data_IF_060996785911
#
_entry.id   IF_060996785911
#
_cell.length_a   1.000
_cell.length_b   1.000
_cell.length_c   1.000
_cell.angle_alpha   90.00
_cell.angle_beta   90.00
_cell.angle_gamma   90.00
#
_symmetry.space_group_name_H-M   'P 1'
#
loop_
_entity.id
_entity.type
_entity.pdbx_description
1 polymer ?
#
# COMPACT_ATOMS: atom_id res chain seq x y z
N UNK A 1 -17.41 -17.92 13.54
CA UNK A 1 -17.13 -17.32 12.19
C UNK A 1 -17.43 -15.30 13.02
N UNK A 2 -15.93 -15.18 12.71
CA UNK A 2 -15.98 -13.17 13.27
C UNK A 2 -16.62 -12.98 12.53
N UNK A 3 -17.41 -12.07 12.20
CA UNK A 3 -17.85 -11.32 11.29
C UNK A 3 -16.33 -10.21 10.87
N UNK A 4 -15.73 -10.19 10.02
CA UNK A 4 -14.50 -8.87 9.66
C UNK A 4 -15.64 -8.03 9.79
N UNK A 5 -15.17 -6.73 10.40
CA UNK A 5 -16.25 -5.84 10.19
C UNK A 5 -15.00 -5.08 8.99
N UNK A 6 -15.28 -4.16 8.14
CA UNK A 6 -14.82 -3.68 7.50
C UNK A 6 -15.16 -1.98 7.28
N UNK A 7 -13.96 -1.31 6.84
CA UNK A 7 -14.22 0.10 7.19
C UNK A 7 -14.03 0.43 5.13
N UNK A 8 -14.26 1.91 4.61
CA UNK A 8 -14.22 1.89 3.28
C UNK A 8 -12.84 3.06 3.40
N UNK A 9 -11.72 3.25 2.80
CA UNK A 9 -10.95 4.24 2.15
C UNK A 9 -11.09 5.06 1.18
N UNK A 10 -10.79 6.42 1.14
CA UNK A 10 -10.92 6.96 -0.23
C UNK A 10 -9.79 5.80 -0.94
N UNK A 11 -10.16 5.41 -2.50
CA UNK A 11 -8.90 5.04 -3.12
C UNK A 11 -8.21 5.97 -3.87
N UNK A 12 -6.59 6.19 -3.89
CA UNK A 12 -5.83 7.14 -4.36
C UNK A 12 -5.44 6.49 -5.68
N UNK A 13 -5.89 7.11 -6.73
CA UNK A 13 -4.92 6.36 -8.26
C UNK A 13 -4.28 7.19 -9.03
N UNK A 14 -3.53 7.35 -9.55
CA UNK A 14 -2.05 7.44 -10.17
C UNK A 14 -2.94 8.64 -11.16
N UNK A 15 -4.40 9.52 -11.13
CA UNK A 15 -4.67 10.10 -12.16
C UNK A 15 -4.24 11.46 -12.53
N UNK A 16 -3.66 11.83 -13.70
CA UNK A 16 -2.26 12.68 -13.92
C UNK A 16 -2.93 14.14 -13.94
N UNK A 17 -4.12 13.97 -13.95
CA UNK A 17 -4.83 15.92 -13.09
C UNK A 17 -5.07 15.72 -11.59
N UNK A 18 -4.74 15.20 -10.79
CA UNK A 18 -4.63 15.17 -9.13
C UNK A 18 -3.58 14.58 -8.47
N UNK A 19 -2.96 16.02 -7.94
CA UNK A 19 -1.06 16.26 -7.30
C UNK A 19 -0.87 15.32 -6.36
N UNK A 20 -2.61 14.13 -5.83
CA UNK A 20 -2.82 13.54 -4.70
C UNK A 20 -2.19 12.11 -4.65
N UNK A 21 -1.04 11.83 -3.64
CA UNK A 21 -0.52 10.41 -3.41
C UNK A 21 0.04 9.31 -4.41
N UNK A 22 0.89 9.80 -4.90
CA UNK A 22 2.37 8.92 -5.59
C UNK A 22 2.62 7.71 -4.19
N UNK A 23 2.77 6.69 -4.40
CA UNK A 23 3.46 5.62 -3.67
C UNK A 23 4.38 6.33 -2.61
N UNK A 24 5.11 7.06 -3.22
CA UNK A 24 6.08 7.79 -2.56
C UNK A 24 5.69 7.70 -1.26
N UNK A 25 4.22 8.53 -1.05
CA UNK A 25 3.69 9.02 0.02
C UNK A 25 3.49 8.04 1.30
N UNK A 26 3.10 6.86 0.97
CA UNK A 26 3.09 5.45 1.45
C UNK A 26 4.18 5.16 1.78
N UNK A 27 5.08 4.61 1.46
CA UNK A 27 6.74 4.59 1.92
C UNK A 27 6.99 5.74 2.85
N UNK A 28 6.41 7.20 2.63
CA UNK A 28 7.14 8.04 3.46
C UNK A 28 6.45 7.99 5.15
N UNK A 29 4.98 7.52 5.20
CA UNK A 29 4.31 7.89 6.09
C UNK A 29 4.01 6.48 6.99
N UNK A 30 3.93 5.34 6.29
CA UNK A 30 3.62 4.00 6.43
C UNK A 30 4.42 3.41 7.74
N UNK A 31 4.36 2.83 8.65
CA UNK A 31 5.08 1.86 9.45
C UNK A 31 4.60 0.47 9.15
N UNK A 32 3.14 -0.18 8.43
CA UNK A 32 3.19 -1.29 7.50
C UNK A 32 2.79 -1.22 6.31
N UNK A 33 2.20 -1.90 5.61
CA UNK A 33 1.77 -1.92 4.47
C UNK A 33 1.03 -3.41 3.74
N UNK A 34 0.09 -3.11 3.29
CA UNK A 34 -0.50 -4.52 2.87
C UNK A 34 -1.15 -4.81 1.57
N UNK A 35 -0.61 -5.56 0.58
CA UNK A 35 -0.85 -6.09 -0.82
C UNK A 35 -2.62 -6.55 -0.97
N UNK A 36 -3.02 -6.03 -1.85
CA UNK A 36 -4.49 -7.07 -2.10
C UNK A 36 -4.09 -6.95 -3.89
N UNK A 37 -4.30 -8.44 -4.66
CA UNK A 37 -4.37 -8.02 -5.74
C UNK A 37 -5.11 -9.17 -6.43
N UNK A 38 -5.97 -7.96 -7.75
CA UNK A 38 -7.34 -8.94 -8.27
C UNK A 38 -6.96 -10.45 -8.62
N UNK A 39 -7.90 -11.07 -8.59
CA UNK A 39 -7.69 -12.60 -9.43
C UNK A 39 -7.50 -12.81 -10.87
N UNK A 40 -8.08 -11.74 -11.03
CA UNK A 40 -8.43 -11.59 -12.57
C UNK A 40 -7.25 -11.02 -13.25
N UNK A 41 -6.34 -10.22 -12.86
CA UNK A 41 -4.51 -10.17 -13.53
C UNK A 41 -4.26 -11.11 -13.77
N UNK A 42 -3.63 -11.59 -15.08
CA UNK A 42 -3.00 -12.37 -15.44
C UNK A 42 -1.32 -12.69 -14.15
N UNK A 43 -0.89 -13.78 -14.49
CA UNK A 43 0.11 -14.22 -13.47
C UNK A 43 1.45 -13.30 -13.33
N UNK A 44 1.92 -12.73 -14.56
CA UNK A 44 2.70 -11.85 -14.69
C UNK A 44 2.67 -10.60 -14.11
N UNK A 45 1.78 -10.54 -13.72
CA UNK A 45 1.02 -8.56 -13.32
C UNK A 45 1.15 -8.91 -11.81
N UNK A 46 1.03 -10.10 -11.45
CA UNK A 46 0.63 -10.26 -10.04
C UNK A 46 2.13 -10.40 -9.35
N UNK A 47 3.02 -10.76 -10.10
CA UNK A 47 4.87 -11.16 -9.63
C UNK A 47 5.14 -9.64 -9.46
N UNK A 48 5.09 -8.86 -10.39
CA UNK A 48 4.92 -7.56 -10.68
C UNK A 48 4.59 -6.80 -9.45
N UNK A 49 3.10 -7.01 -9.05
CA UNK A 49 2.91 -6.33 -8.09
C UNK A 49 3.43 -6.50 -6.56
N UNK A 50 3.42 -8.29 -6.48
CA UNK A 50 4.75 -8.40 -5.30
C UNK A 50 6.09 -8.05 -5.18
N UNK A 51 6.45 -7.57 -6.50
CA UNK A 51 8.25 -7.35 -6.06
C UNK A 51 7.98 -5.65 -6.09
N UNK A 52 7.15 -5.22 -6.84
CA UNK A 52 6.34 -3.86 -6.36
C UNK A 52 6.57 -3.61 -4.82
N UNK A 53 5.60 -4.59 -4.05
CA UNK A 53 5.39 -4.33 -2.33
C UNK A 53 6.14 -5.23 -2.05
N UNK A 54 7.78 -5.95 -2.46
CA UNK A 54 8.46 -6.03 -1.24
C UNK A 54 9.16 -4.71 -1.52
N UNK A 55 9.75 -4.64 -2.51
CA UNK A 55 10.61 -3.12 -2.59
C UNK A 55 9.79 -1.84 -1.79
N UNK A 56 8.53 -1.57 -1.51
CA UNK A 56 8.04 -1.07 -0.51
C UNK A 56 8.45 -1.28 0.76
N UNK A 57 7.93 -2.46 1.03
CA UNK A 57 8.67 -2.66 2.55
C UNK A 57 9.67 -2.83 3.08
N UNK A 58 10.64 -3.19 2.13
CA UNK A 58 12.19 -2.75 2.34
C UNK A 58 12.73 -1.18 2.18
N UNK A 59 11.70 -0.13 1.67
CA UNK A 59 11.88 1.33 1.64
C UNK A 59 11.07 1.21 3.41
N UNK A 60 10.12 1.08 3.61
CA UNK A 60 9.30 0.92 4.90
C UNK A 60 10.76 0.99 5.43
N UNK A 61 11.06 -0.17 5.79
CA UNK A 61 11.81 -0.76 6.80
C UNK A 61 13.19 0.01 7.28
N UNK A 62 13.64 0.35 6.42
CA UNK A 62 15.22 1.10 5.97
C UNK A 62 14.53 2.79 6.25
N UNK A 63 13.53 3.29 5.90
CA UNK A 63 13.36 4.49 5.93
C UNK A 63 13.76 5.57 7.18
N UNK A 64 13.90 5.34 7.80
CA UNK A 64 14.16 5.65 9.49
C UNK A 64 15.91 6.20 9.40
N UNK A 65 16.37 4.94 8.70
CA UNK A 65 17.83 5.52 8.65
C UNK A 65 18.44 5.86 7.42
N UNK A 66 17.37 6.06 5.85
CA UNK A 66 17.88 6.65 4.71
C UNK A 66 18.41 7.92 5.31
N UNK A 67 19.17 8.16 4.09
CA UNK A 67 19.27 9.87 4.06
C UNK A 67 17.79 10.46 2.83
N UNK A 68 17.76 12.06 3.45
CA UNK A 68 17.23 12.16 2.09
C UNK A 68 17.43 12.04 0.79
N UNK A 69 18.90 12.04 0.66
CA UNK A 69 19.36 11.79 -1.30
C UNK A 69 18.68 10.01 -1.81
N UNK A 70 19.08 9.50 -0.55
CA UNK A 70 18.94 7.92 -0.94
C UNK A 70 16.91 7.83 -0.71
N UNK A 71 16.56 8.71 0.23
CA UNK A 71 14.56 8.81 -0.16
C UNK A 71 14.47 8.98 -1.14
N UNK A 72 15.12 9.58 -2.14
CA UNK A 72 14.87 10.68 -3.41
C UNK A 72 15.37 9.79 -4.30
N UNK A 73 16.31 8.89 -4.25
CA UNK A 73 16.39 7.62 -5.77
C UNK A 73 15.33 6.93 -5.22
N UNK A 74 14.53 6.19 -4.35
CA UNK A 74 13.85 5.11 -3.80
C UNK A 74 12.65 5.82 -4.85
N UNK A 75 12.48 6.60 -4.67
CA UNK A 75 11.35 7.19 -5.18
C UNK A 75 11.07 7.67 -6.62
N UNK A 76 12.49 7.53 -7.50
CA UNK A 76 12.79 7.38 -8.72
C UNK A 76 12.55 6.05 -8.70
N UNK A 77 12.78 5.13 -8.35
CA UNK A 77 12.85 4.01 -9.07
C UNK A 77 11.82 3.05 -8.69
N UNK A 78 10.72 3.78 -7.53
CA UNK A 78 9.35 3.11 -7.46
C UNK A 78 8.39 3.83 -8.77
N UNK A 79 8.68 4.85 -8.92
CA UNK A 79 7.78 5.65 -10.02
C UNK A 79 8.13 4.97 -11.32
N UNK A 80 9.57 4.34 -11.47
CA UNK A 80 9.62 3.43 -12.27
C UNK A 80 8.66 2.30 -12.54
N UNK A 81 9.20 1.54 -11.02
CA UNK A 81 8.56 0.10 -11.60
C UNK A 81 6.83 0.74 -11.36
N UNK A 82 5.86 1.25 -11.08
CA UNK A 82 4.64 1.46 -10.93
C UNK A 82 4.48 1.62 -12.12
N UNK A 83 5.30 1.96 -12.99
CA UNK A 83 5.11 2.33 -15.05
C UNK A 83 4.65 0.43 -15.46
N UNK A 84 5.45 -0.33 -14.82
CA UNK A 84 5.45 -1.89 -15.14
C UNK A 84 4.09 -2.52 -14.99
N UNK A 85 3.01 -2.22 -14.51
CA UNK A 85 1.66 -2.98 -14.17
C UNK A 85 1.05 -2.17 -15.50
N UNK A 86 1.23 -1.64 -15.84
CA UNK A 86 0.69 -0.14 -16.68
C UNK A 86 0.74 -1.61 -18.18
N UNK A 87 1.93 -1.75 -18.39
CA UNK A 87 2.20 -2.63 -19.41
C UNK A 87 1.26 -3.60 -19.66
N UNK A 88 0.77 -4.34 -18.61
CA UNK A 88 0.33 -5.85 -17.88
C UNK A 88 -1.82 -5.31 -17.62
N UNK A 89 -2.29 -3.96 -18.41
CA UNK A 89 -3.13 -3.25 -17.83
C UNK A 89 -3.96 -3.54 -16.58
N UNK A 90 -2.68 -3.46 -15.74
CA UNK A 90 -3.01 -3.36 -14.02
C UNK A 90 -3.44 -1.94 -13.86
N UNK A 91 -4.02 -1.43 -12.99
CA UNK A 91 -4.17 0.06 -11.77
C UNK A 91 -3.61 -0.56 -10.48
N UNK A 92 -2.77 0.77 -10.40
CA UNK A 92 -2.45 0.81 -8.85
C UNK A 92 -3.42 1.69 -8.10
N UNK A 93 -4.21 1.55 -6.84
CA UNK A 93 -4.61 2.12 -6.19
C UNK A 93 -3.80 2.21 -4.86
N UNK A 94 -4.08 2.94 -4.18
CA UNK A 94 -3.31 3.51 -2.92
C UNK A 94 -3.94 4.20 -1.60
N UNK A 95 -4.30 3.72 -0.33
CA UNK A 95 -4.24 4.27 0.84
C UNK A 95 -3.98 4.04 2.05
N UNK A 96 -4.07 5.25 3.09
CA UNK A 96 -3.81 5.16 4.68
C UNK A 96 -4.70 5.34 5.13
N UNK A 97 -4.47 4.70 6.43
CA UNK A 97 -5.04 4.67 7.45
C UNK A 97 -4.07 5.08 8.74
N UNK A 98 -4.53 5.51 9.29
CA UNK A 98 -3.90 5.42 10.83
C UNK A 98 -4.73 4.88 11.74
N UNK A 99 -4.86 4.40 13.02
CA UNK A 99 -5.43 3.29 13.57
C UNK A 99 -4.51 2.81 14.70
N UNK A 100 -4.60 1.94 15.41
CA UNK A 100 -4.04 1.63 16.91
C UNK A 100 -3.93 -0.16 16.90
N UNK A 101 -3.23 -0.82 17.28
CA UNK A 101 -3.17 -2.29 17.36
C UNK A 101 -2.45 -2.46 18.87
N UNK A 102 -3.08 -3.75 19.03
CA UNK A 102 -2.78 -4.50 20.27
C UNK A 102 -2.52 -6.54 19.98
N UNK A 103 -1.27 -6.48 20.63
CA UNK A 103 -0.90 -7.92 19.98
C UNK A 103 -2.14 -8.43 21.14
N UNK A 104 -2.53 -9.58 20.52
CA UNK A 104 -3.46 -11.14 21.46
C UNK A 104 -2.40 -11.65 22.71
N UNK A 105 -1.34 -11.59 22.48
CA UNK A 105 -0.02 -11.96 22.85
C UNK A 105 0.31 -11.03 23.98
N UNK A 106 0.60 -9.84 23.52
CA UNK A 106 1.36 -8.62 24.24
C UNK A 106 0.97 -8.97 25.54
N UNK A 107 2.23 -8.86 26.53
CA UNK A 107 2.06 -8.53 28.13
C UNK A 107 1.56 -7.06 28.74
N UNK A 108 1.85 -6.45 27.87
CA UNK A 108 0.87 -4.90 27.91
C UNK A 108 -0.16 -4.76 26.87
N UNK A 109 -1.00 -4.32 27.02
CA UNK A 109 -2.04 -3.86 25.83
C UNK A 109 -2.73 -2.64 26.09
N UNK A 110 -1.76 -2.03 26.39
CA UNK A 110 -1.97 -0.17 25.80
C UNK A 110 -1.52 -0.50 24.34
N UNK A 111 -3.10 0.38 23.41
CA UNK A 111 -2.44 -0.10 22.17
C UNK A 111 -1.90 1.35 21.56
N UNK A 112 -0.61 0.46 20.99
CA UNK A 112 0.24 1.18 19.81
C UNK A 112 -0.32 1.84 18.73
N UNK A 113 -0.13 3.49 18.60
CA UNK A 113 -0.61 3.80 17.42
C UNK A 113 0.33 3.50 15.95
N UNK A 114 -0.73 3.05 14.80
CA UNK A 114 0.00 2.09 13.98
C UNK A 114 -0.29 3.46 12.34
N UNK A 115 0.38 3.31 11.35
CA UNK A 115 0.11 4.12 10.23
C UNK A 115 -0.03 3.07 9.29
N UNK A 116 -1.62 2.34 8.37
CA UNK A 116 -0.90 1.27 7.37
C UNK A 116 -1.51 1.77 6.24
N UNK A 117 -0.65 1.66 4.69
CA UNK A 117 -0.31 1.41 3.87
C UNK A 117 -0.95 0.53 3.21
N UNK A 118 -1.77 0.85 2.68
CA UNK A 118 -2.97 -0.45 1.83
C UNK A 118 -2.69 -0.14 -0.27
N UNK A 119 -2.35 -1.20 -0.81
CA UNK A 119 -1.80 -1.12 -1.97
C UNK A 119 -2.54 -2.24 -2.73
N UNK A 120 -3.72 -1.69 -3.56
CA UNK A 120 -4.81 -2.46 -4.40
C UNK A 120 -4.21 -2.62 -5.81
N UNK A 121 -4.54 -3.57 -6.54
CA UNK A 121 -4.14 -4.01 -7.75
C UNK A 121 -4.97 -4.41 -8.59
N UNK A 122 -5.09 -3.66 -9.33
CA UNK A 122 -6.62 -4.29 -10.42
C UNK A 122 -6.86 -4.13 -11.88
N UNK A 123 -7.23 -4.81 -12.26
CA UNK A 123 -7.59 -4.25 -14.21
C UNK A 123 -8.14 -3.18 -14.54
N UNK A 124 -6.98 -2.64 -15.30
CA UNK A 124 -7.60 -1.23 -15.72
C UNK A 124 -8.77 -0.69 -16.55
N UNK A 125 -9.60 -1.77 -16.75
CA UNK A 125 -10.64 -1.32 -17.23
C UNK A 125 -11.42 -1.74 -16.45
N UNK A 126 -11.37 -1.55 -14.83
CA UNK A 126 -12.42 -0.94 -13.60
C UNK A 126 -11.56 0.20 -12.81
N UNK A 127 -12.10 0.82 -11.92
CA UNK A 127 -11.72 1.82 -11.20
C UNK A 127 -12.21 1.11 -9.88
N UNK A 128 -11.45 1.71 -9.46
CA UNK A 128 -12.03 1.89 -7.47
C UNK A 128 -11.80 3.21 -6.48
N UNK A 129 -13.15 3.20 -6.44
CA UNK A 129 -13.40 4.69 -5.32
C UNK A 129 -13.06 4.92 -3.56
N UNK A 130 -12.95 3.32 -3.39
CA UNK A 130 -13.27 2.64 -2.11
C UNK A 130 -11.99 1.52 -1.66
N UNK A 131 -11.45 1.40 -1.03
CA UNK A 131 -10.63 0.58 -0.18
C UNK A 131 -11.47 -0.47 0.63
N UNK A 132 -11.43 -1.42 0.79
CA UNK A 132 -11.87 -1.88 2.02
C UNK A 132 -11.08 -2.76 2.89
N UNK A 133 -10.60 -2.33 4.36
CA UNK A 133 -10.00 -2.57 4.61
C UNK A 133 -10.73 -3.23 6.74
N UNK A 134 -9.98 -3.97 6.83
CA UNK A 134 -10.14 -4.31 8.65
C UNK A 134 -10.74 -3.48 9.63
N UNK A 135 -11.48 -3.52 10.42
CA UNK A 135 -11.57 -2.60 11.04
C UNK A 135 -10.98 -2.51 12.20
N UNK A 136 -10.72 -3.64 12.63
CA UNK A 136 -10.29 -4.11 13.88
C UNK A 136 -8.40 -4.24 13.90
N UNK A 137 -7.56 -4.32 14.24
CA UNK A 137 -6.00 -5.07 14.55
C UNK A 137 -6.16 -5.62 15.78
N UNK A 138 -6.55 -7.06 16.28
CA UNK A 138 -6.80 -7.37 16.94
C UNK A 138 -5.71 -8.93 16.84
#
# INVERSE_FOLDING_TARGET
MERLDFLRLAAATRDARRQWQCPRHLADVSEAALLDVDEALPSEAKEIAATLFDYLCDIVDISADASFSDKLAYNKEMGATLKSPEAFRASVYSAIRSTKMVGAFWTDKTPMPIMIGYLTVIPSNRSLTEIMVPRGLS
#
